data_IF_422468378568
#
_entry.id   IF_422468378568
#
_cell.length_a   1.000
_cell.length_b   1.000
_cell.length_c   1.000
_cell.angle_alpha   90.00
_cell.angle_beta   90.00
_cell.angle_gamma   90.00
#
_symmetry.space_group_name_H-M   'P 1'
#
loop_
_entity.id
_entity.type
_entity.pdbx_description
1 polymer ?
#
# COMPACT_ATOMS: atom_id res chain seq x y z
N UNK A 1 18.70 28.25 21.50
CA UNK A 1 17.48 28.13 22.34
C UNK A 1 16.54 27.06 21.80
N UNK A 2 16.97 25.46 22.77
CA UNK A 2 16.80 24.73 22.75
C UNK A 2 15.12 24.20 22.47
N UNK A 3 15.01 23.81 21.60
CA UNK A 3 13.72 23.70 21.09
C UNK A 3 13.68 22.07 21.60
N UNK A 4 12.39 22.08 22.89
CA UNK A 4 11.96 20.93 22.89
C UNK A 4 11.39 20.15 21.68
N UNK A 5 12.01 19.16 21.88
CA UNK A 5 11.67 17.77 20.89
C UNK A 5 10.84 16.73 21.76
N UNK A 6 9.70 17.74 21.64
CA UNK A 6 8.02 16.83 22.25
C UNK A 6 7.86 15.31 21.55
N UNK A 7 7.36 14.45 22.19
CA UNK A 7 6.84 13.06 21.65
C UNK A 7 6.02 13.34 20.63
N UNK A 8 5.76 12.86 19.80
CA UNK A 8 4.89 12.44 18.46
C UNK A 8 3.35 12.49 19.35
N UNK A 9 3.59 11.26 19.90
CA UNK A 9 1.84 11.58 20.55
C UNK A 9 1.52 13.07 21.29
N UNK A 10 2.88 13.63 22.24
CA UNK A 10 2.46 14.41 23.03
C UNK A 10 2.60 15.83 21.73
N UNK A 11 2.79 16.15 20.96
CA UNK A 11 2.87 17.23 20.09
C UNK A 11 1.28 16.97 19.48
N UNK A 12 0.74 15.67 19.08
CA UNK A 12 -0.56 15.72 18.40
C UNK A 12 -1.43 15.79 19.37
N UNK A 13 -1.46 15.19 20.69
CA UNK A 13 -2.93 15.82 21.87
C UNK A 13 -2.74 17.67 22.16
N UNK A 14 -1.30 18.18 22.16
CA UNK A 14 -1.68 19.66 22.45
C UNK A 14 -1.91 20.29 21.01
N UNK A 15 -2.41 20.09 19.74
CA UNK A 15 -2.25 20.64 18.52
C UNK A 15 -3.87 20.32 18.21
N UNK A 16 -4.29 18.73 18.88
CA UNK A 16 -5.56 18.00 18.38
C UNK A 16 -6.59 19.02 19.55
N UNK A 17 -6.23 19.64 20.89
CA UNK A 17 -6.58 20.42 21.70
C UNK A 17 -7.30 21.75 21.41
N UNK A 18 -5.70 22.19 21.08
CA UNK A 18 -6.00 23.23 20.11
C UNK A 18 -6.78 23.45 19.40
N UNK A 19 -6.87 22.80 18.23
CA UNK A 19 -7.70 22.36 17.24
C UNK A 19 -9.49 22.20 17.85
N UNK A 20 -9.35 21.79 18.71
CA UNK A 20 -10.95 21.36 18.96
C UNK A 20 -11.57 22.29 19.45
N UNK A 21 -10.51 23.22 20.54
CA UNK A 21 -11.02 24.69 20.96
C UNK A 21 -11.79 25.48 19.79
N UNK A 22 -10.50 25.85 18.99
CA UNK A 22 -11.28 26.35 17.59
C UNK A 22 -12.36 25.63 17.05
N UNK A 23 -12.71 24.90 17.20
CA UNK A 23 -14.14 24.10 16.18
C UNK A 23 -15.13 24.21 17.29
N UNK A 24 -15.22 24.08 18.03
CA UNK A 24 -15.88 24.04 19.34
C UNK A 24 -16.82 25.83 19.61
N UNK A 25 -15.84 27.15 18.71
CA UNK A 25 -15.80 28.30 19.13
C UNK A 25 -16.56 28.65 17.54
N UNK A 26 -16.48 27.64 16.95
CA UNK A 26 -16.71 28.27 15.87
C UNK A 26 -18.25 28.25 15.18
N UNK A 27 -18.97 29.30 14.93
CA UNK A 27 -20.31 29.72 14.51
C UNK A 27 -20.80 29.18 13.36
N UNK A 28 -20.19 29.14 12.64
CA UNK A 28 -20.44 28.45 10.76
C UNK A 28 -20.90 27.02 11.35
N UNK A 29 -20.82 25.96 12.24
CA UNK A 29 -20.75 24.78 12.49
C UNK A 29 -22.30 24.42 13.99
N UNK A 30 -22.86 23.58 13.28
CA UNK A 30 -24.18 23.52 14.32
C UNK A 30 -23.50 22.72 15.42
N UNK A 31 -24.27 22.60 16.31
CA UNK A 31 -24.33 21.65 17.81
C UNK A 31 -24.02 20.27 17.48
N UNK A 32 -24.67 19.57 16.12
CA UNK A 32 -24.80 18.27 15.63
C UNK A 32 -23.33 18.16 14.81
N UNK A 33 -22.80 19.10 14.19
CA UNK A 33 -21.53 19.03 13.71
C UNK A 33 -20.42 19.03 14.66
N UNK A 34 -20.61 19.66 15.43
CA UNK A 34 -19.82 20.08 16.71
C UNK A 34 -19.06 18.51 16.88
N UNK A 35 -20.39 17.57 17.52
CA UNK A 35 -20.14 16.50 18.32
C UNK A 35 -18.99 15.32 16.98
N UNK A 36 -19.58 15.32 16.08
CA UNK A 36 -18.53 14.48 15.05
C UNK A 36 -16.94 15.00 15.71
N UNK A 37 -16.51 16.00 16.37
CA UNK A 37 -14.94 15.98 16.57
C UNK A 37 -14.90 15.27 17.89
N UNK A 38 -16.04 15.14 18.73
CA UNK A 38 -15.78 14.94 20.12
C UNK A 38 -15.31 13.63 20.69
N UNK A 39 -15.28 12.43 19.78
CA UNK A 39 -15.08 11.24 20.05
C UNK A 39 -13.54 11.11 19.19
N UNK A 40 -12.81 12.17 18.56
CA UNK A 40 -11.57 11.79 17.60
C UNK A 40 -10.39 12.11 18.95
N UNK A 41 -9.92 10.85 18.67
CA UNK A 41 -8.36 11.20 19.80
C UNK A 41 -7.00 11.42 18.70
N UNK A 42 -6.52 12.16 19.04
CA UNK A 42 -5.11 11.87 18.00
C UNK A 42 -3.81 11.33 19.05
N UNK A 43 -3.89 10.34 18.27
CA UNK A 43 -2.41 9.29 18.18
C UNK A 43 -0.88 10.27 17.97
N UNK A 44 -0.38 10.57 16.63
CA UNK A 44 0.87 11.22 16.73
C UNK A 44 0.75 12.04 15.28
N UNK A 45 1.71 12.77 15.42
CA UNK A 45 1.92 13.59 14.27
C UNK A 45 3.56 12.93 13.33
N UNK A 46 3.77 12.86 12.26
CA UNK A 46 4.70 12.38 11.74
C UNK A 46 4.84 13.73 10.65
N UNK A 47 5.47 14.59 10.30
CA UNK A 47 5.75 15.52 9.06
C UNK A 47 5.18 16.64 8.87
N UNK A 48 3.97 16.44 8.47
CA UNK A 48 2.30 17.06 7.81
C UNK A 48 1.11 16.81 8.03
N UNK A 49 1.65 15.63 8.57
CA UNK A 49 0.36 14.46 8.74
C UNK A 49 0.05 14.31 10.49
N UNK A 50 -1.55 14.34 10.77
CA UNK A 50 -1.74 13.88 11.99
C UNK A 50 -2.70 12.98 12.04
N UNK A 51 -2.69 11.74 12.69
CA UNK A 51 -3.44 10.66 12.94
C UNK A 51 -4.27 10.70 13.93
N UNK A 52 -5.42 10.92 13.56
CA UNK A 52 -7.07 10.72 14.49
C UNK A 52 -7.07 9.20 14.35
N UNK A 53 -7.45 8.99 15.71
CA UNK A 53 -8.40 7.81 16.10
C UNK A 53 -9.83 8.58 15.96
N UNK A 54 -11.09 7.62 14.85
CA UNK A 54 -12.05 7.58 14.96
C UNK A 54 -13.23 6.22 15.35
N UNK A 55 -14.31 6.14 16.23
CA UNK A 55 -14.83 5.77 16.96
C UNK A 55 -15.70 4.62 15.53
N UNK A 56 -15.96 5.23 14.23
CA UNK A 56 -16.68 4.39 13.56
C UNK A 56 -16.38 5.02 11.83
N UNK A 57 -16.79 4.36 10.85
CA UNK A 57 -16.34 4.67 9.55
C UNK A 57 -17.71 5.80 8.90
N UNK A 58 -18.64 5.77 10.36
CA UNK A 58 -19.16 7.38 9.85
C UNK A 58 -18.76 8.22 10.35
N UNK A 59 -18.17 8.69 11.79
CA UNK A 59 -17.04 9.73 12.11
C UNK A 59 -15.90 9.91 10.92
N UNK A 60 -15.21 9.27 10.37
CA UNK A 60 -14.19 9.07 9.48
C UNK A 60 -14.55 9.84 8.33
N UNK A 61 -15.87 8.94 7.73
CA UNK A 61 -16.73 9.73 5.93
C UNK A 61 -17.12 10.91 6.30
N UNK A 62 -17.09 11.67 7.87
CA UNK A 62 -17.86 12.80 7.55
C UNK A 62 -16.94 13.70 7.74
N UNK A 63 -15.82 13.37 8.41
CA UNK A 63 -14.73 14.20 8.79
C UNK A 63 -13.66 14.57 7.52
N UNK A 64 -13.74 13.45 6.38
CA UNK A 64 -13.01 13.35 4.96
C UNK A 64 -13.80 14.18 3.95
N UNK A 65 -14.97 14.20 4.66
CA UNK A 65 -16.40 15.10 3.36
C UNK A 65 -16.53 16.53 3.69
N UNK A 66 -17.62 16.32 4.39
CA UNK A 66 -18.56 17.70 4.86
C UNK A 66 -17.67 18.61 5.91
N UNK A 67 -16.96 17.87 6.82
CA UNK A 67 -16.41 18.78 7.63
C UNK A 67 -14.31 18.80 6.98
N UNK A 68 -14.14 18.71 6.36
CA UNK A 68 -12.77 18.07 6.01
C UNK A 68 -12.17 19.88 6.16
N UNK A 69 -12.83 20.60 5.51
CA UNK A 69 -12.67 21.99 5.09
C UNK A 69 -12.34 22.77 6.14
N UNK A 70 -13.36 22.67 6.98
CA UNK A 70 -13.10 23.47 8.51
C UNK A 70 -11.99 22.87 9.51
N UNK A 71 -11.92 21.27 9.66
CA UNK A 71 -10.93 20.34 10.29
C UNK A 71 -9.22 20.79 9.40
N UNK A 72 -9.27 21.17 8.29
CA UNK A 72 -7.79 21.38 7.75
C UNK A 72 -7.30 22.64 8.18
N UNK A 73 -8.68 23.74 8.21
CA UNK A 73 -8.69 25.10 8.79
C UNK A 73 -8.40 25.70 10.33
N UNK A 74 -8.66 24.36 11.09
CA UNK A 74 -8.57 24.22 12.51
C UNK A 74 -7.61 23.71 12.69
N UNK A 75 -6.80 22.73 12.26
CA UNK A 75 -5.27 22.21 12.10
C UNK A 75 -4.61 23.17 12.01
N UNK A 76 -4.60 23.65 10.73
CA UNK A 76 -3.47 24.72 10.92
C UNK A 76 -2.79 26.00 11.32
N UNK A 77 -4.78 26.20 11.91
CA UNK A 77 -4.29 27.53 13.12
C UNK A 77 -3.80 27.16 14.29
N UNK A 78 -3.79 25.60 14.66
CA UNK A 78 -3.47 25.31 15.83
C UNK A 78 -2.07 24.76 15.58
N UNK A 79 -1.40 24.56 14.51
CA UNK A 79 0.33 24.15 14.64
C UNK A 79 0.45 25.25 13.63
N UNK A 80 -0.13 26.54 14.12
CA UNK A 80 1.07 27.82 14.07
C UNK A 80 1.27 28.34 12.63
N UNK A 81 0.49 28.03 11.49
CA UNK A 81 0.47 28.20 10.48
C UNK A 81 0.80 27.35 9.25
N UNK A 82 1.39 26.63 9.70
CA UNK A 82 1.58 25.13 9.30
C UNK A 82 0.82 24.15 8.66
N UNK A 83 0.80 23.63 7.38
CA UNK A 83 -0.67 22.80 6.96
C UNK A 83 -0.15 21.38 7.68
N UNK A 84 -1.70 20.69 8.29
CA UNK A 84 -1.55 19.62 8.85
C UNK A 84 -2.69 18.85 8.05
N UNK A 85 -2.48 18.01 7.75
CA UNK A 85 -3.53 16.48 7.17
C UNK A 85 -3.62 15.66 7.70
N UNK A 86 -5.38 15.63 8.27
CA UNK A 86 -5.83 14.63 9.09
C UNK A 86 -5.92 13.06 8.64
N UNK A 87 -4.96 12.34 9.35
CA UNK A 87 -4.99 10.77 8.70
C UNK A 87 -6.31 10.30 9.81
N UNK A 88 -7.23 9.24 9.28
CA UNK A 88 -7.77 8.59 9.80
C UNK A 88 -7.52 7.17 10.55
N UNK A 89 -7.72 6.99 11.66
CA UNK A 89 -8.17 5.09 12.26
C UNK A 89 -9.11 5.27 12.62
N UNK A 90 -9.50 3.82 13.02
CA UNK A 90 -10.54 3.47 13.64
C UNK A 90 -10.51 2.42 14.62
N UNK A 91 -11.00 3.03 15.57
CA UNK A 91 -10.79 2.38 16.72
C UNK A 91 -11.70 1.61 17.08
N UNK A 92 -11.18 -0.05 16.77
CA UNK A 92 -11.89 -1.27 17.28
C UNK A 92 -12.72 -1.59 18.59
N UNK A 93 -13.41 -1.19 18.87
CA UNK A 93 -14.07 -1.47 20.25
C UNK A 93 -13.77 -3.16 20.77
N UNK A 94 -12.93 -2.87 21.53
CA UNK A 94 -12.40 -4.10 22.81
C UNK A 94 -13.66 -3.63 23.92
N UNK A 95 -14.87 -4.43 23.58
CA UNK A 95 -16.09 -4.55 24.72
C UNK A 95 -15.36 -5.11 25.97
N UNK A 96 -14.55 -4.56 26.66
CA UNK A 96 -14.25 -4.98 28.14
C UNK A 96 -15.63 -5.10 28.99
N UNK A 97 -16.21 -6.58 28.92
CA UNK A 97 -16.89 -6.98 29.44
C UNK A 97 -16.76 -6.82 31.44
N UNK A 98 -16.92 -5.93 31.96
CA UNK A 98 -16.97 -6.05 33.39
C UNK A 98 -18.50 -6.71 33.77
N UNK A 99 -17.51 -7.93 34.16
CA UNK A 99 -18.89 -8.59 35.00
C UNK A 99 -19.03 -8.37 36.33
N UNK A 100 -20.13 -7.91 36.64
CA UNK A 100 -20.33 -8.54 38.57
C UNK A 100 -21.22 -9.68 38.87
N UNK A 101 -20.45 -10.77 39.48
CA UNK A 101 -21.09 -11.86 39.50
C UNK A 101 -22.58 -11.65 40.19
N UNK A 102 -23.29 -13.02 40.13
CA UNK A 102 -24.17 -13.68 40.82
C UNK A 102 -24.58 -14.88 40.53
N UNK A 103 -24.94 -16.47 41.29
CA UNK A 103 -24.31 -17.73 41.53
C UNK A 103 -26.30 -18.14 41.13
N UNK A 104 -26.01 -19.48 40.38
CA UNK A 104 -26.76 -20.36 40.78
C UNK A 104 -27.96 -20.74 39.43
N UNK A 105 -28.37 -22.10 39.19
CA UNK A 105 -28.47 -23.30 39.48
C UNK A 105 -28.88 -23.84 38.26
N UNK A 106 -28.42 -25.04 38.28
CA UNK A 106 -29.05 -26.32 37.28
C UNK A 106 -30.13 -26.75 36.89
N UNK A 107 -30.77 -27.35 35.64
CA UNK A 107 -31.23 -28.51 35.63
C UNK A 107 -31.48 -28.63 33.75
N UNK A 108 -31.31 -30.05 33.85
CA UNK A 108 -31.67 -30.71 33.03
C UNK A 108 -32.00 -30.98 31.07
N UNK A 109 -31.50 -31.32 30.91
CA UNK A 109 -31.93 -32.03 29.64
C UNK A 109 -33.17 -32.95 29.60
N UNK A 110 -34.14 -33.29 28.19
CA UNK A 110 -33.40 -34.00 27.53
C UNK A 110 -33.78 -34.35 26.55
N UNK A 111 -33.08 -34.87 25.09
CA UNK A 111 -33.35 -36.05 24.52
C UNK A 111 -34.71 -36.25 23.10
N UNK A 112 -34.01 -36.28 21.70
CA UNK A 112 -34.35 -37.25 20.92
C UNK A 112 -35.74 -36.28 20.21
N UNK A 113 -35.46 -36.76 18.64
CA UNK A 113 -35.85 -37.49 17.70
C UNK A 113 -35.32 -37.01 16.11
N UNK A 114 -34.45 -37.95 15.06
CA UNK A 114 -34.74 -38.28 13.97
C UNK A 114 -36.11 -38.62 13.59
N UNK A 115 -37.01 -38.57 12.49
CA UNK A 115 -36.51 -39.93 11.20
C UNK A 115 -36.29 -39.22 10.00
N UNK A 116 -34.99 -39.53 9.36
CA UNK A 116 -35.35 -40.82 7.85
C UNK A 116 -36.45 -40.21 6.89
N UNK A 117 -36.02 -39.55 5.61
CA UNK A 117 -35.73 -40.75 4.60
C UNK A 117 -36.85 -41.09 3.27
N UNK A 118 -36.19 -41.06 2.32
CA UNK A 118 -36.23 -41.43 0.89
C UNK A 118 -37.36 -40.34 -0.07
N UNK A 119 -36.60 -40.35 -1.09
CA UNK A 119 -36.82 -41.15 -2.45
C UNK A 119 -37.21 -40.27 -3.72
N UNK A 120 -36.78 -39.82 -4.71
CA UNK A 120 -35.87 -40.28 -5.68
C UNK A 120 -35.95 -39.82 -7.02
N UNK A 121 -34.81 -39.99 -7.47
CA UNK A 121 -34.22 -39.68 -8.97
C UNK A 121 -35.34 -39.96 -9.76
N UNK A 122 -35.36 -39.79 -11.44
CA UNK A 122 -34.21 -39.61 -12.77
C UNK A 122 -33.71 -38.43 -13.39
N UNK A 123 -32.66 -39.00 -13.69
CA UNK A 123 -32.62 -38.89 -15.08
C UNK A 123 -32.43 -37.93 -15.59
N UNK A 124 -31.38 -36.93 -16.37
CA UNK A 124 -31.66 -35.96 -17.56
C UNK A 124 -30.66 -35.40 -18.21
N UNK A 125 -29.72 -36.01 -18.93
CA UNK A 125 -28.48 -36.11 -20.02
C UNK A 125 -28.88 -34.43 -20.59
N UNK A 126 -27.57 -33.32 -20.38
CA UNK A 126 -26.95 -32.75 -21.97
C UNK A 126 -25.48 -32.19 -20.68
N UNK A 127 -24.55 -32.56 -20.75
CA UNK A 127 -23.37 -31.64 -21.18
C UNK A 127 -23.53 -30.24 -21.87
N UNK A 128 -22.73 -28.94 -21.58
CA UNK A 128 -22.70 -28.24 -22.22
C UNK A 128 -21.06 -27.90 -22.24
N UNK A 129 -20.56 -27.95 -23.90
CA UNK A 129 -19.04 -27.47 -24.27
C UNK A 129 -18.90 -26.91 -23.00
N UNK A 130 -17.06 -27.07 -23.13
CA UNK A 130 -16.07 -25.99 -23.00
C UNK A 130 -16.58 -24.78 -23.98
N UNK A 131 -16.31 -23.75 -23.74
CA UNK A 131 -15.57 -22.63 -24.04
C UNK A 131 -14.40 -22.36 -24.71
N UNK A 132 -13.74 -22.74 -25.99
CA UNK A 132 -12.04 -22.23 -26.36
C UNK A 132 -11.99 -21.00 -26.12
N UNK A 133 -11.10 -20.55 -24.99
CA UNK A 133 -10.35 -19.14 -24.68
C UNK A 133 -9.53 -19.16 -26.14
N UNK A 134 -10.06 -18.41 -26.99
CA UNK A 134 -9.15 -17.32 -28.12
C UNK A 134 -8.45 -16.28 -26.83
N UNK A 135 -6.99 -16.44 -26.97
CA UNK A 135 -6.54 -15.61 -26.50
C UNK A 135 -6.37 -14.37 -28.34
N UNK A 136 -7.34 -13.64 -28.05
CA UNK A 136 -6.98 -12.13 -29.06
C UNK A 136 -5.52 -11.60 -29.01
N UNK A 137 -4.95 -12.09 -29.86
CA UNK A 137 -3.57 -11.16 -29.81
C UNK A 137 -4.00 -9.75 -29.86
N UNK A 138 -3.30 -9.16 -28.79
CA UNK A 138 -3.13 -7.71 -28.71
C UNK A 138 -3.17 -6.89 -30.02
N UNK A 139 -3.94 -6.58 -30.67
CA UNK A 139 -3.48 -5.91 -31.79
C UNK A 139 -3.13 -4.19 -31.43
N UNK A 140 -1.65 -5.07 -31.87
CA UNK A 140 -0.55 -3.71 -32.00
C UNK A 140 -0.92 -2.46 -32.39
N UNK A 141 -1.81 -1.29 -31.98
CA UNK A 141 -2.05 0.13 -32.29
C UNK A 141 -1.36 0.54 -32.98
N UNK A 142 -1.19 1.38 -34.14
CA UNK A 142 0.07 1.51 -34.72
C UNK A 142 -0.01 3.48 -34.31
N UNK A 143 0.61 4.09 -34.02
CA UNK A 143 0.36 5.66 -34.22
C UNK A 143 -0.29 6.35 -35.47
N UNK A 144 -0.13 5.33 -36.30
CA UNK A 144 -1.60 6.15 -37.64
C UNK A 144 -2.88 5.56 -37.49
N UNK A 145 -3.22 4.65 -36.23
CA UNK A 145 -4.10 4.18 -35.60
C UNK A 145 -5.34 5.42 -34.79
N UNK A 146 -4.23 5.79 -34.30
CA UNK A 146 -4.68 6.63 -32.98
C UNK A 146 -4.97 8.45 -33.49
N UNK A 147 -4.82 8.88 -34.47
CA UNK A 147 -4.67 10.15 -34.71
C UNK A 147 -4.89 9.76 -36.40
N UNK A 148 -6.11 9.42 -37.29
CA UNK A 148 -6.14 9.78 -38.63
C UNK A 148 -6.59 11.28 -38.84
N UNK A 149 -5.51 11.88 -39.74
CA UNK A 149 -5.64 13.24 -40.20
C UNK A 149 -5.32 14.19 -40.06
N UNK A 150 -3.86 14.18 -39.16
CA UNK A 150 -3.02 15.33 -38.76
C UNK A 150 -1.82 15.14 -40.04
N UNK A 151 -1.76 16.08 -41.20
CA UNK A 151 -0.20 16.27 -41.37
C UNK A 151 0.09 17.36 -40.86
N UNK A 152 1.32 17.33 -40.12
CA UNK A 152 2.16 17.96 -39.30
C UNK A 152 3.18 18.16 -40.40
N UNK A 153 2.97 18.85 -41.34
CA UNK A 153 4.13 19.94 -42.40
C UNK A 153 5.09 21.02 -40.91
N UNK A 154 5.82 19.88 -40.74
CA UNK A 154 7.41 20.09 -39.62
C UNK A 154 7.94 21.04 -40.43
N UNK A 155 8.40 22.44 -40.00
CA UNK A 155 9.23 23.14 -40.18
C UNK A 155 11.07 22.35 -40.25
N UNK A 156 11.65 22.54 -41.33
CA UNK A 156 12.93 21.87 -41.14
C UNK A 156 13.85 22.80 -40.40
N UNK A 157 14.34 22.58 -38.94
CA UNK A 157 15.14 23.14 -38.24
C UNK A 157 16.38 22.15 -38.42
N UNK A 158 17.04 23.45 -39.39
CA UNK A 158 18.86 22.95 -39.22
C UNK A 158 18.92 23.24 -37.74
N UNK A 159 19.17 22.77 -36.90
CA UNK A 159 19.43 22.30 -34.96
C UNK A 159 20.35 21.28 -34.69
N UNK A 160 21.72 21.27 -34.86
CA UNK A 160 22.53 19.79 -34.35
C UNK A 160 22.00 20.02 -33.21
N UNK A 161 21.22 18.95 -32.62
CA UNK A 161 21.40 18.81 -31.46
C UNK A 161 22.49 17.98 -30.61
N UNK A 162 22.98 18.60 -29.49
CA UNK A 162 24.11 17.60 -29.01
C UNK A 162 24.23 16.28 -28.76
N UNK A 163 24.95 15.69 -29.38
CA UNK A 163 24.67 13.84 -29.49
C UNK A 163 25.25 13.72 -27.91
N UNK A 164 24.42 12.80 -27.69
CA UNK A 164 24.80 12.66 -26.02
C UNK A 164 25.06 11.24 -26.15
N UNK A 165 26.41 10.67 -25.81
CA UNK A 165 27.08 9.28 -25.86
C UNK A 165 26.18 8.18 -25.33
N UNK A 166 25.35 7.39 -26.35
CA UNK A 166 24.59 6.11 -25.68
C UNK A 166 25.48 5.41 -24.81
N UNK A 167 25.93 5.45 -23.70
CA UNK A 167 26.39 5.08 -22.55
C UNK A 167 25.68 4.52 -21.88
N UNK A 168 25.37 3.00 -21.91
CA UNK A 168 24.59 2.10 -20.84
C UNK A 168 22.82 2.39 -20.51
N UNK A 169 22.20 2.86 -21.44
CA UNK A 169 20.87 2.91 -20.63
C UNK A 169 19.95 2.16 -20.24
N UNK A 170 20.59 0.91 -19.97
CA UNK A 170 19.76 -0.08 -19.46
C UNK A 170 19.88 -0.01 -18.35
N UNK A 171 20.08 0.96 -17.03
CA UNK A 171 19.96 0.34 -15.51
C UNK A 171 19.01 -0.76 -15.32
N UNK A 172 19.98 -1.77 -15.46
CA UNK A 172 18.90 -3.31 -14.51
C UNK A 172 18.87 -2.18 -13.10
N UNK A 173 17.56 -2.81 -12.60
CA UNK A 173 17.43 -2.56 -11.40
C UNK A 173 18.54 -2.93 -10.36
N UNK A 174 18.74 -2.21 -9.87
CA UNK A 174 20.05 -1.94 -8.87
C UNK A 174 19.83 -3.54 -7.43
N UNK A 175 18.86 -4.53 -7.90
CA UNK A 175 18.80 -5.28 -6.96
C UNK A 175 19.75 -6.29 -5.77
N UNK A 176 19.84 -5.77 -5.15
CA UNK A 176 20.48 -5.82 -3.73
C UNK A 176 20.57 -7.57 -3.96
N UNK A 177 21.78 -8.45 -4.04
CA UNK A 177 21.55 -10.03 -3.58
C UNK A 177 20.69 -10.41 -2.38
N UNK A 178 21.55 -9.64 -1.19
CA UNK A 178 20.70 -10.05 0.26
C UNK A 178 19.81 -9.88 0.71
N UNK A 179 18.87 -8.70 0.06
CA UNK A 179 18.07 -8.13 0.64
C UNK A 179 16.43 -7.87 -0.20
N UNK A 180 17.48 -8.58 -1.95
CA UNK A 180 16.27 -8.40 -2.83
C UNK A 180 15.63 -6.61 -3.12
N UNK A 181 15.80 -5.88 -2.36
CA UNK A 181 15.55 -4.36 -2.98
C UNK A 181 15.94 -3.66 -3.95
N UNK A 182 15.24 -3.10 -4.34
CA UNK A 182 15.96 -2.23 -5.35
C UNK A 182 16.33 -0.64 -4.63
N UNK A 183 17.41 -0.70 -4.99
CA UNK A 183 18.34 0.38 -4.39
C UNK A 183 18.29 2.28 -4.73
N UNK A 184 17.24 2.01 -5.89
CA UNK A 184 16.96 3.02 -6.52
C UNK A 184 15.78 3.92 -5.89
N UNK A 185 14.47 2.73 -5.22
CA UNK A 185 13.02 2.78 -4.96
C UNK A 185 13.50 3.59 -3.31
N UNK A 186 13.40 4.79 -3.16
CA UNK A 186 13.50 5.52 -2.14
C UNK A 186 12.55 6.17 -1.82
N UNK A 187 12.48 7.26 -0.49
CA UNK A 187 11.70 8.11 -0.17
C UNK A 187 11.70 9.45 -1.25
N UNK A 188 12.72 9.72 -1.42
CA UNK A 188 12.87 10.98 -2.06
C UNK A 188 12.53 10.97 -3.66
N UNK A 189 12.79 9.36 -4.18
CA UNK A 189 12.09 9.24 -4.96
C UNK A 189 10.86 9.18 -5.86
N UNK A 190 10.20 8.70 -4.49
CA UNK A 190 8.57 8.71 -4.25
C UNK A 190 7.77 10.61 -4.32
N UNK A 191 7.50 10.18 -5.56
CA UNK A 191 6.36 11.59 -5.99
C UNK A 191 5.48 11.82 -4.93
N UNK A 192 5.25 12.56 -3.38
CA UNK A 192 4.49 13.21 -2.83
C UNK A 192 2.72 13.55 -3.88
N UNK A 193 1.72 13.11 -3.27
CA UNK A 193 0.45 13.78 -4.12
C UNK A 193 -0.29 13.37 -3.11
N UNK A 194 -1.54 14.23 -3.20
CA UNK A 194 -2.89 13.83 -2.02
C UNK A 194 -3.58 12.69 -1.87
N UNK A 195 -3.19 11.77 -3.51
CA UNK A 195 -3.39 10.13 -3.03
C UNK A 195 -2.53 9.47 -2.69
N UNK A 196 -1.26 9.51 -2.29
CA UNK A 196 -0.35 8.65 -1.78
C UNK A 196 0.32 9.54 -0.78
N UNK A 197 -0.01 10.95 -0.11
CA UNK A 197 1.06 11.47 0.70
C UNK A 197 0.41 10.26 1.56
N UNK A 198 -0.58 10.09 2.58
CA UNK A 198 -1.00 9.44 3.64
C UNK A 198 0.00 7.86 3.91
N UNK A 199 -0.08 6.89 2.74
CA UNK A 199 0.92 5.54 2.24
C UNK A 199 2.34 5.85 2.20
N UNK A 200 2.41 7.57 2.24
CA UNK A 200 4.28 7.76 2.35
C UNK A 200 4.54 8.20 3.55
N UNK A 201 3.54 8.97 4.26
CA UNK A 201 3.55 9.01 5.63
C UNK A 201 3.67 8.06 6.61
N UNK A 202 3.09 6.82 6.81
CA UNK A 202 3.25 5.64 7.62
C UNK A 202 4.17 4.86 6.98
N UNK A 203 4.51 4.57 5.68
CA UNK A 203 5.26 3.76 5.06
C UNK A 203 6.70 4.58 5.72
N UNK A 204 7.07 5.73 6.00
CA UNK A 204 8.05 6.57 6.59
C UNK A 204 8.27 6.09 8.12
N UNK A 205 7.14 6.32 8.90
CA UNK A 205 6.89 5.68 10.29
C UNK A 205 7.08 4.32 10.46
N UNK A 206 6.85 3.42 9.78
CA UNK A 206 7.38 2.34 10.20
C UNK A 206 8.95 1.91 9.81
N UNK A 207 9.23 2.50 8.60
CA UNK A 207 10.12 2.65 8.15
C UNK A 207 11.40 2.78 9.21
N UNK A 208 11.39 4.14 9.84
CA UNK A 208 11.85 4.41 11.18
C UNK A 208 11.65 3.93 12.54
N UNK A 209 10.99 2.62 12.59
CA UNK A 209 10.52 1.71 13.58
C UNK A 209 9.66 2.83 14.80
N UNK A 210 9.04 3.84 14.50
CA UNK A 210 8.43 4.59 15.07
C UNK A 210 6.80 4.31 15.16
N UNK A 211 6.54 3.30 13.99
CA UNK A 211 5.12 3.02 14.15
C UNK A 211 4.66 1.68 14.47
N UNK A 212 4.99 1.43 15.44
CA UNK A 212 4.85 0.01 16.18
C UNK A 212 3.47 -0.40 16.28
N UNK A 213 2.48 0.47 16.37
CA UNK A 213 0.87 0.16 16.13
C UNK A 213 0.62 0.00 15.09
N UNK A 214 1.04 0.69 13.65
CA UNK A 214 0.97 0.01 12.10
C UNK A 214 1.21 -1.29 11.61
N UNK A 215 1.70 -1.84 12.35
CA UNK A 215 2.45 -3.53 12.10
C UNK A 215 1.10 -4.00 12.55
N UNK A 216 0.77 -4.99 11.45
CA UNK A 216 1.51 -4.99 9.81
C UNK A 216 0.95 -3.79 8.90
N UNK A 217 1.38 -3.25 8.39
CA UNK A 217 1.17 -2.14 7.34
C UNK A 217 0.52 -2.78 5.90
N UNK A 218 -0.61 -3.00 5.96
CA UNK A 218 -1.16 -3.41 4.57
C UNK A 218 -1.37 -1.75 3.86
N UNK A 219 -0.26 -2.10 2.60
CA UNK A 219 -0.56 -1.06 1.48
C UNK A 219 -1.67 -1.83 0.32
N UNK A 220 -2.39 -1.27 0.04
CA UNK A 220 -3.36 -1.77 -1.26
C UNK A 220 -3.68 -0.65 -2.22
N UNK A 221 -4.04 -0.75 -3.14
CA UNK A 221 -4.22 -0.13 -4.11
C UNK A 221 -4.09 -0.57 -6.24
N UNK A 222 -4.51 0.08 -7.02
CA UNK A 222 -4.32 -0.59 -8.17
C UNK A 222 -2.78 -1.07 -8.81
N UNK A 223 -2.54 -1.67 -9.70
CA UNK A 223 -1.81 -2.25 -10.35
C UNK A 223 -0.67 -1.14 -10.86
N UNK A 224 0.53 -0.92 -10.66
CA UNK A 224 1.30 0.32 -11.12
C UNK A 224 1.20 1.90 -9.90
N UNK A 225 0.65 1.70 -9.21
CA UNK A 225 0.50 3.38 -8.46
C UNK A 225 1.89 3.26 -7.45
N UNK A 226 2.51 2.84 -7.26
CA UNK A 226 3.50 2.84 -6.71
C UNK A 226 3.92 2.17 -5.08
N UNK A 227 3.35 1.00 -5.43
CA UNK A 227 3.08 -0.17 -3.68
C UNK A 227 4.14 -0.65 -3.81
N UNK A 228 4.82 -1.18 -5.08
CA UNK A 228 6.02 -2.11 -4.95
C UNK A 228 7.22 -0.88 -4.49
N UNK A 229 7.22 0.40 -4.89
CA UNK A 229 8.22 1.53 -5.00
C UNK A 229 8.44 2.01 -3.21
N UNK A 230 6.85 1.99 -2.41
CA UNK A 230 6.88 2.27 -1.14
C UNK A 230 7.70 1.12 -0.27
N UNK A 231 7.46 -0.25 -0.51
CA UNK A 231 8.16 -1.14 -0.18
C UNK A 231 9.62 -1.09 0.16
N UNK A 232 10.06 -1.04 -1.21
CA UNK A 232 11.60 -0.95 -0.91
C UNK A 232 12.16 0.18 -0.66
N UNK A 233 11.29 1.52 -0.82
CA UNK A 233 11.53 3.16 0.15
C UNK A 233 11.63 2.41 1.47
N UNK A 234 10.56 1.61 2.27
CA UNK A 234 10.79 1.55 3.91
C UNK A 234 11.84 0.36 3.88
N UNK A 235 12.62 -0.67 3.17
CA UNK A 235 13.39 -1.40 3.22
C UNK A 235 14.78 -0.87 3.32
N UNK A 236 14.86 0.14 2.14
CA UNK A 236 15.89 1.29 2.18
C UNK A 236 16.31 1.54 3.18
N UNK A 237 15.36 2.52 3.48
CA UNK A 237 15.56 3.70 4.48
C UNK A 237 15.61 2.81 5.71
N UNK A 238 14.79 1.85 6.71
CA UNK A 238 15.32 1.09 7.53
C UNK A 238 16.66 0.66 7.39
N UNK A 239 17.40 0.23 6.34
CA UNK A 239 18.59 -0.32 6.13
C UNK A 239 19.84 1.07 6.68
N UNK A 240 19.45 2.17 5.84
CA UNK A 240 19.76 3.81 6.03
C UNK A 240 20.07 4.51 7.72
N UNK A 241 19.37 4.12 8.47
CA UNK A 241 18.53 4.23 9.73
C UNK A 241 19.39 3.63 10.62
N UNK A 242 19.48 1.90 10.67
CA UNK A 242 20.17 1.26 11.49
C UNK A 242 20.84 -0.08 11.10
N UNK A 243 21.94 0.25 10.31
CA UNK A 243 22.72 -0.51 9.56
C UNK A 243 23.15 -2.00 10.55
N UNK A 244 22.48 -3.10 9.74
CA UNK A 244 22.50 -4.09 10.77
C UNK A 244 21.03 -4.82 10.67
N UNK A 245 20.48 -3.90 10.55
CA UNK A 245 18.66 -4.52 10.46
C UNK A 245 18.50 -5.43 9.58
N UNK A 246 18.05 -6.63 9.49
CA UNK A 246 17.91 -7.78 8.68
C UNK A 246 16.51 -7.23 7.80
N UNK A 247 16.52 -7.04 6.37
CA UNK A 247 15.40 -6.67 5.96
C UNK A 247 15.35 -7.74 4.85
N UNK A 248 13.95 -8.12 4.52
CA UNK A 248 13.75 -8.74 3.47
C UNK A 248 12.46 -8.73 3.12
N UNK A 249 12.86 -8.24 1.01
CA UNK A 249 11.53 -7.77 0.24
C UNK A 249 11.54 -9.37 -0.48
N UNK A 250 9.86 -9.79 -0.90
CA UNK A 250 10.19 -10.99 -1.51
C UNK A 250 9.24 -10.81 -2.13
N UNK A 251 8.69 -10.83 -3.41
CA UNK A 251 7.21 -11.12 -4.33
C UNK A 251 6.81 -12.91 -3.59
N UNK A 252 5.22 -12.62 -3.14
CA UNK A 252 4.67 -13.92 -3.15
C UNK A 252 4.71 -15.01 -4.06
N UNK A 253 4.98 -14.81 -5.45
CA UNK A 253 5.65 -16.07 -6.51
C UNK A 253 7.11 -16.27 -5.46
N UNK A 254 8.04 -15.65 -5.65
CA UNK A 254 9.34 -16.21 -4.83
C UNK A 254 9.21 -16.72 -3.50
N UNK A 255 8.36 -15.91 -2.54
CA UNK A 255 8.27 -17.19 -1.40
C UNK A 255 7.49 -18.47 -1.87
N UNK A 256 7.26 -18.38 -2.33
CA UNK A 256 6.13 -19.49 -3.03
C UNK A 256 7.41 -20.78 -3.83
N UNK A 257 7.95 -20.09 -4.53
CA UNK A 257 9.22 -21.14 -5.22
C UNK A 257 10.11 -21.28 -3.97
N UNK A 258 10.09 -20.89 -3.60
CA UNK A 258 11.28 -21.13 -2.27
C UNK A 258 11.04 -21.44 -1.41
N UNK A 259 9.54 -21.75 -0.95
CA UNK A 259 8.86 -22.97 -0.26
C UNK A 259 8.59 -24.47 -1.37
N UNK A 260 8.74 -23.74 -2.07
CA UNK A 260 8.34 -25.47 -3.01
C UNK A 260 9.58 -26.19 -3.28
N UNK A 261 10.74 -25.44 -3.36
CA UNK A 261 12.48 -25.91 -3.63
C UNK A 261 12.55 -25.97 -2.08
N UNK A 262 12.68 -25.60 -0.98
CA UNK A 262 13.07 -26.36 0.37
C UNK A 262 12.25 -27.95 0.41
N UNK A 263 10.82 -27.78 0.26
CA UNK A 263 10.69 -28.89 0.49
C UNK A 263 10.72 -29.82 -0.74
N UNK A 264 10.84 -29.90 -1.97
CA UNK A 264 11.78 -30.76 -3.06
C UNK A 264 13.07 -31.18 -2.44
N UNK A 265 13.58 -30.47 -2.27
CA UNK A 265 14.85 -30.51 -2.24
C UNK A 265 15.58 -31.69 -0.50
N UNK A 266 14.29 -31.14 0.56
CA UNK A 266 14.16 -32.23 1.88
C UNK A 266 14.05 -33.64 1.44
N UNK A 267 12.91 -33.63 0.84
CA UNK A 267 13.17 -34.97 -0.13
C UNK A 267 14.31 -36.15 -0.50
N UNK A 268 15.06 -34.96 -1.64
CA UNK A 268 16.03 -35.49 -2.27
C UNK A 268 17.70 -36.13 -1.40
N UNK A 269 17.68 -35.21 -0.14
CA UNK A 269 19.13 -34.93 0.21
C UNK A 269 18.97 -35.49 1.47
N UNK A 270 17.79 -35.04 2.35
CA UNK A 270 17.82 -35.31 4.10
C UNK A 270 18.68 -34.15 4.54
N UNK A 271 18.77 -33.39 4.28
CA UNK A 271 18.94 -31.99 5.05
C UNK A 271 17.68 -31.27 5.33
N UNK A 272 17.32 -30.82 6.29
CA UNK A 272 16.57 -29.96 6.33
C UNK A 272 16.36 -28.36 5.82
N UNK A 273 16.51 -28.88 4.87
CA UNK A 273 15.96 -27.27 3.64
C UNK A 273 15.16 -26.22 3.92
N UNK A 274 13.96 -26.89 4.68
CA UNK A 274 12.66 -26.36 5.34
C UNK A 274 12.98 -25.56 6.53
N UNK A 275 14.29 -26.13 7.02
CA UNK A 275 14.91 -24.94 8.57
C UNK A 275 15.54 -23.92 7.94
N UNK A 276 16.50 -24.27 6.99
CA UNK A 276 16.81 -23.29 6.39
C UNK A 276 15.97 -21.86 5.73
N UNK A 277 14.66 -22.28 4.94
CA UNK A 277 13.44 -21.82 4.29
C UNK A 277 13.21 -20.72 5.84
N UNK A 278 12.91 -21.50 6.88
CA UNK A 278 12.32 -21.07 8.59
C UNK A 278 13.25 -19.96 8.92
N UNK A 279 14.05 -20.36 8.83
CA UNK A 279 15.55 -19.13 9.19
C UNK A 279 15.52 -18.04 8.22
N UNK A 280 16.01 -18.06 7.15
CA UNK A 280 16.18 -16.53 6.16
C UNK A 280 14.69 -15.90 6.53
N UNK A 281 13.41 -16.26 6.69
CA UNK A 281 12.06 -15.86 6.82
C UNK A 281 11.70 -14.74 7.98
N UNK A 282 12.34 -15.96 9.23
CA UNK A 282 12.02 -15.85 10.70
C UNK A 282 12.29 -15.05 11.11
N UNK A 283 14.13 -15.16 11.06
CA UNK A 283 15.48 -14.33 11.65
C UNK A 283 15.24 -12.82 11.02
N UNK A 284 14.65 -12.48 10.39
CA UNK A 284 14.47 -11.00 9.84
C UNK A 284 13.84 -9.99 10.66
N UNK A 285 14.31 -8.32 10.67
CA UNK A 285 13.50 -7.87 11.45
C UNK A 285 12.57 -6.65 10.57
N UNK A 286 12.37 -6.90 9.54
CA UNK A 286 11.84 -6.15 8.49
C UNK A 286 11.24 -7.23 7.17
N UNK A 287 10.09 -7.67 7.47
CA UNK A 287 9.73 -8.54 6.12
C UNK A 287 8.62 -7.44 5.37
N UNK A 288 8.92 -7.54 3.82
CA UNK A 288 8.29 -6.84 2.92
C UNK A 288 7.79 -7.70 1.91
N UNK A 289 6.29 -8.32 1.74
CA UNK A 289 5.73 -8.87 1.15
C UNK A 289 4.96 -7.83 -0.07
N UNK A 290 5.29 -8.20 -1.41
CA UNK A 290 4.61 -7.65 -2.18
C UNK A 290 3.51 -8.64 -3.17
N UNK A 291 2.57 -8.26 -3.32
CA UNK A 291 1.47 -9.34 -4.49
C UNK A 291 0.87 -10.34 -3.62
N UNK A 292 0.40 -9.90 -2.71
CA UNK A 292 0.08 -11.22 -1.31
C UNK A 292 -1.10 -11.88 -2.04
N UNK A 293 -2.09 -10.80 -2.42
CA UNK A 293 -2.93 -11.85 -3.61
C UNK A 293 -2.97 -13.21 -4.14
N UNK A 294 -1.92 -13.13 -4.60
CA UNK A 294 -0.93 -14.05 -5.25
C UNK A 294 -0.94 -15.75 -4.48
N UNK A 295 -0.96 -15.86 -3.31
CA UNK A 295 -1.09 -16.61 -1.94
C UNK A 295 -2.05 -17.37 -2.20
N UNK A 296 -3.50 -16.77 -2.22
CA UNK A 296 -4.78 -17.31 -2.32
C UNK A 296 -4.98 -18.24 -2.49
N UNK A 297 -4.64 -19.07 -3.96
CA UNK A 297 -4.98 -20.23 -4.39
C UNK A 297 -3.76 -21.13 -4.07
N UNK A 298 -2.65 -21.54 -3.12
CA UNK A 298 -1.51 -21.97 -2.61
C UNK A 298 -2.00 -22.33 -1.36
N UNK A 299 -2.77 -22.85 -0.73
CA UNK A 299 -2.93 -23.47 0.45
C UNK A 299 -2.42 -23.78 1.18
N UNK A 300 -1.25 -24.75 1.10
CA UNK A 300 -0.23 -25.23 1.91
C UNK A 300 1.29 -24.07 1.73
N UNK A 301 1.38 -23.21 0.60
CA UNK A 301 1.99 -21.96 0.98
C UNK A 301 1.40 -20.92 1.53
N UNK A 302 0.32 -20.82 1.92
CA UNK A 302 -0.97 -19.86 2.78
C UNK A 302 -0.36 -20.10 3.92
N UNK A 303 -0.64 -21.79 4.74
CA UNK A 303 -0.43 -22.02 5.85
C UNK A 303 1.10 -21.72 6.15
N UNK A 304 2.19 -21.98 5.55
CA UNK A 304 3.83 -21.72 5.67
C UNK A 304 3.70 -19.83 5.98
N UNK A 305 2.88 -19.56 4.98
CA UNK A 305 2.76 -18.06 4.81
C UNK A 305 2.28 -17.56 6.77
N UNK A 306 0.88 -18.05 7.23
CA UNK A 306 0.37 -18.15 8.13
C UNK A 306 1.00 -18.18 9.57
N UNK A 307 2.09 -18.90 9.56
CA UNK A 307 3.09 -19.21 10.99
C UNK A 307 4.71 -18.50 10.42
N UNK A 308 5.26 -17.80 9.10
CA UNK A 308 5.73 -17.60 8.90
C UNK A 308 5.69 -15.85 10.08
N UNK A 309 4.49 -15.45 9.69
CA UNK A 309 3.57 -14.04 9.74
C UNK A 309 3.33 -14.11 11.47
N UNK A 310 2.74 -15.42 11.90
CA UNK A 310 2.61 -14.94 13.52
C UNK A 310 4.00 -15.44 14.39
N UNK A 311 5.35 -16.22 13.93
CA UNK A 311 6.38 -15.92 14.25
C UNK A 311 7.14 -14.39 14.27
N UNK A 312 6.77 -13.98 13.05
CA UNK A 312 7.61 -12.63 12.98
C UNK A 312 6.91 -11.14 13.71
N UNK A 313 5.39 -11.41 14.27
CA UNK A 313 4.04 -10.18 15.14
C UNK A 313 4.48 -10.92 16.29
N UNK A 314 4.91 -11.65 16.75
CA UNK A 314 4.87 -12.32 18.63
C UNK A 314 6.28 -11.83 18.52
N UNK A 315 6.94 -11.70 17.88
CA UNK A 315 8.60 -11.31 17.83
C UNK A 315 8.88 -9.53 17.48
N UNK A 316 7.97 -8.84 17.69
CA UNK A 316 7.55 -7.75 16.97
C UNK A 316 8.29 -7.23 15.86
N UNK A 317 8.58 -7.91 15.29
CA UNK A 317 9.17 -7.84 13.49
C UNK A 317 8.07 -7.09 12.78
N UNK A 318 8.80 -6.23 12.26
CA UNK A 318 8.10 -5.02 11.29
C UNK A 318 7.38 -5.77 10.26
N UNK A 319 6.09 -6.23 9.55
CA UNK A 319 5.99 -6.70 8.63
C UNK A 319 5.13 -5.69 7.66
N UNK A 320 5.42 -5.45 6.31
CA UNK A 320 4.82 -4.76 5.18
C UNK A 320 4.15 -5.43 4.08
N UNK A 321 3.11 -5.65 4.13
CA UNK A 321 2.33 -6.48 3.08
C UNK A 321 1.71 -5.04 2.15
N UNK A 322 1.97 -5.67 0.69
CA UNK A 322 1.52 -4.59 -0.61
C UNK A 322 0.22 -5.69 -1.58
N UNK A 323 -0.71 -5.38 -1.65
CA UNK A 323 -1.92 -5.93 -2.35
C UNK A 323 -2.51 -4.92 -3.55
N UNK A 324 -3.05 -5.89 -4.57
CA UNK A 324 -4.06 -4.61 -5.45
C UNK A 324 -5.09 -4.74 -4.64
N UNK A 325 -5.67 -5.28 -3.66
CA UNK A 325 -7.00 -5.23 -3.04
C UNK A 325 -7.18 -5.40 -1.65
N UNK A 326 -8.14 -4.42 -0.71
CA UNK A 326 -7.97 -4.60 0.35
C UNK A 326 -7.75 -5.85 1.00
N UNK A 327 -7.90 -5.96 2.59
CA UNK A 327 -6.82 -7.29 3.12
C UNK A 327 -9.04 -7.71 2.93
N UNK A 328 -9.84 -7.12 3.34
CA UNK A 328 -10.94 -7.89 3.23
C UNK A 328 -11.75 -8.59 1.50
N UNK A 329 -11.02 -8.19 0.61
CA UNK A 329 -11.09 -8.79 -0.88
C UNK A 329 -10.50 -9.56 -1.12
N UNK A 330 -9.06 -10.19 -0.31
CA UNK A 330 -8.22 -11.56 -0.41
C UNK A 330 -8.73 -12.77 -0.81
N UNK A 331 -8.94 -12.98 -1.93
CA UNK A 331 -9.53 -14.44 -2.33
C UNK A 331 -8.71 -15.74 -1.79
N UNK A 332 -9.47 -16.55 -1.26
CA UNK A 332 -8.78 -17.79 -1.16
C UNK A 332 -8.07 -17.70 0.61
N UNK A 333 -8.05 -16.54 1.14
CA UNK A 333 -7.31 -16.22 2.39
C UNK A 333 -8.32 -16.45 3.84
N UNK A 334 -7.79 -17.34 4.70
CA UNK A 334 -8.76 -17.81 5.49
C UNK A 334 -9.08 -16.51 6.25
N UNK A 335 -10.32 -16.47 7.05
CA UNK A 335 -10.62 -15.04 8.16
C UNK A 335 -9.51 -14.98 9.36
N UNK A 336 -8.77 -15.57 9.61
CA UNK A 336 -7.76 -15.81 10.80
C UNK A 336 -6.36 -14.39 10.02
N UNK A 337 -6.28 -15.05 8.80
CA UNK A 337 -5.16 -14.39 8.35
C UNK A 337 -5.68 -12.77 7.87
N UNK A 338 -7.16 -12.40 7.68
CA UNK A 338 -7.11 -11.41 7.22
C UNK A 338 -7.74 -10.77 8.38
N UNK A 339 -7.95 -11.21 9.53
CA UNK A 339 -8.15 -10.81 10.64
C UNK A 339 -6.79 -9.88 11.46
N UNK A 340 -5.58 -10.31 11.06
CA UNK A 340 -4.09 -10.34 11.41
C UNK A 340 -4.04 -9.45 10.72
N UNK A 341 -4.21 -8.92 9.67
CA UNK A 341 -3.46 -7.54 8.39
C UNK A 341 -4.63 -6.47 8.80
N UNK A 342 -5.78 -6.56 9.39
CA UNK A 342 -6.50 -5.68 10.08
C UNK A 342 -6.64 -5.17 11.35
N UNK A 343 -5.20 -5.84 12.13
CA UNK A 343 -4.99 -5.38 13.23
C UNK A 343 -4.47 -4.52 13.53
N UNK A 344 -3.49 -4.02 12.40
CA UNK A 344 -2.33 -2.99 11.84
C UNK A 344 -3.25 -1.94 11.17
N UNK A 345 -2.34 -1.23 10.31
CA UNK A 345 -3.12 -0.13 9.59
C UNK A 345 -2.98 -0.82 8.38
N UNK A 346 -4.32 -0.34 7.51
CA UNK A 346 -4.60 -0.55 5.89
C UNK A 346 -4.48 0.69 5.41
N UNK A 347 -4.21 1.15 4.29
CA UNK A 347 -4.00 2.52 3.63
C UNK A 347 -4.02 2.60 2.67
N UNK A 348 -4.34 2.83 1.69
CA UNK A 348 -5.09 3.21 -0.01
C UNK A 348 -3.80 3.91 -0.41
N UNK A 349 -3.72 3.82 -1.76
CA UNK A 349 -2.87 4.57 -2.60
C UNK A 349 -3.78 4.52 -4.05
N UNK A 350 -3.96 5.51 -4.62
CA UNK A 350 -4.69 6.21 -5.63
C UNK A 350 -4.42 6.89 -6.49
N UNK A 351 -5.39 6.61 -8.25
CA UNK A 351 -4.45 7.14 -9.18
C UNK A 351 -3.94 8.22 -8.91
N UNK A 352 -3.07 9.05 -9.08
CA UNK A 352 -2.29 9.79 -9.14
C UNK A 352 -2.79 11.33 -9.52
N UNK A 353 -3.36 12.59 -8.88
CA UNK A 353 -3.71 14.01 -10.17
C UNK A 353 -2.53 14.23 -11.02
N UNK A 354 -3.42 15.09 -12.05
CA UNK A 354 -2.73 15.66 -12.88
C UNK A 354 -0.88 16.14 -12.39
N UNK A 355 -1.43 16.95 -11.61
CA UNK A 355 0.09 17.54 -10.76
C UNK A 355 0.89 16.77 -10.31
N UNK A 356 0.65 15.73 -9.77
CA UNK A 356 1.41 14.88 -8.95
C UNK A 356 2.05 13.84 -10.61
N UNK A 357 0.91 13.76 -11.51
CA UNK A 357 1.87 12.72 -12.95
C UNK A 357 2.78 13.54 -13.52
N UNK A 358 2.51 15.09 -13.89
CA UNK A 358 3.59 15.64 -14.23
C UNK A 358 4.54 16.19 -13.68
N UNK A 359 4.70 15.76 -11.78
CA UNK A 359 5.88 15.80 -11.23
C UNK A 359 6.73 14.88 -11.31
N UNK A 360 5.98 13.57 -11.38
CA UNK A 360 6.37 11.83 -11.73
C UNK A 360 7.38 12.13 -13.09
N UNK A 361 6.67 12.40 -13.23
CA UNK A 361 7.82 12.42 -15.15
C UNK A 361 8.48 13.13 -15.19
N UNK A 362 8.24 14.52 -14.30
CA UNK A 362 9.53 15.47 -14.42
C UNK A 362 11.03 14.62 -13.67
N UNK A 363 10.37 13.89 -11.97
CA UNK A 363 11.22 13.61 -11.77
C UNK A 363 12.01 12.31 -12.26
N UNK A 364 11.41 11.51 -13.22
CA UNK A 364 11.71 10.65 -13.86
C UNK A 364 12.84 10.82 -14.91
N UNK A 365 12.71 11.68 -15.97
CA UNK A 365 13.29 12.57 -16.80
C UNK A 365 14.30 13.03 -15.72
N UNK A 366 14.45 14.06 -14.38
CA UNK A 366 15.41 14.03 -13.87
C UNK A 366 16.86 13.08 -13.69
N UNK A 367 16.10 12.16 -13.13
CA UNK A 367 16.76 10.77 -13.00
C UNK A 367 17.48 10.15 -14.14
N UNK A 368 16.72 10.15 -15.02
CA UNK A 368 17.70 9.48 -16.18
C UNK A 368 18.67 10.41 -16.96
N UNK A 369 18.51 11.32 -16.59
CA UNK A 369 19.64 12.71 -17.42
C UNK A 369 19.11 13.12 -18.69
N UNK A 370 17.70 12.79 -19.37
CA UNK A 370 16.87 12.97 -20.28
C UNK A 370 16.12 14.05 -20.33
N UNK A 371 16.22 14.79 -21.71
CA UNK A 371 15.64 16.46 -22.04
C UNK A 371 14.38 16.04 -23.02
N UNK A 372 13.52 16.35 -22.52
CA UNK A 372 11.64 16.29 -22.73
C UNK A 372 11.03 17.42 -22.25
N UNK A 373 10.87 18.22 -23.77
CA UNK A 373 10.30 19.06 -23.40
C UNK A 373 8.76 19.12 -22.56
N UNK A 374 8.46 20.52 -21.97
CA UNK A 374 7.73 20.38 -20.49
C UNK A 374 6.25 20.32 -21.34
N UNK A 375 5.92 20.55 -22.07
CA UNK A 375 4.42 20.61 -23.10
C UNK A 375 4.46 18.76 -23.43
N UNK A 376 5.37 18.68 -24.10
CA UNK A 376 5.38 16.56 -24.13
C UNK A 376 5.04 16.41 -22.74
N UNK A 377 5.70 16.50 -21.90
CA UNK A 377 5.23 16.03 -20.39
C UNK A 377 3.87 15.67 -19.71
N UNK A 378 3.25 17.24 -20.18
CA UNK A 378 1.91 17.85 -19.65
C UNK A 378 1.32 16.80 -21.22
N UNK A 379 1.36 16.59 -22.01
CA UNK A 379 0.51 15.87 -22.96
C UNK A 379 0.65 14.72 -22.40
N UNK A 380 1.53 13.76 -21.97
CA UNK A 380 1.84 12.56 -21.52
C UNK A 380 1.00 12.66 -20.33
N UNK A 381 1.25 13.14 -19.27
CA UNK A 381 0.17 13.34 -18.27
C UNK A 381 -1.19 13.49 -17.94
N UNK A 382 -1.87 13.79 -19.18
CA UNK A 382 -3.23 14.72 -19.19
C UNK A 382 -3.88 12.78 -20.19
N UNK A 383 -3.00 12.00 -20.65
CA UNK A 383 -3.48 11.37 -21.60
C UNK A 383 -3.40 9.86 -20.90
N UNK A 384 -2.35 9.39 -20.07
CA UNK A 384 -2.30 8.43 -19.48
C UNK A 384 -2.71 8.70 -18.06
N UNK A 385 -3.63 8.33 -17.26
CA UNK A 385 -4.53 9.03 -16.17
C UNK A 385 -4.42 7.96 -15.19
N UNK A 386 -4.92 6.49 -14.99
CA UNK A 386 -4.89 5.44 -14.25
C UNK A 386 -3.76 4.85 -13.72
N UNK A 387 -2.69 4.73 -14.29
CA UNK A 387 -1.58 3.75 -13.73
C UNK A 387 -0.23 4.44 -13.55
N UNK A 388 0.72 4.77 -12.84
CA UNK A 388 2.48 5.08 -13.05
C UNK A 388 3.22 4.13 -14.09
N UNK A 389 2.41 3.47 -13.74
CA UNK A 389 3.92 2.57 -15.50
C UNK A 389 3.49 2.75 -16.81
N UNK A 390 2.16 3.06 -16.93
CA UNK A 390 2.11 3.73 -18.86
C UNK A 390 2.56 4.98 -18.65
N UNK A 391 2.28 5.61 -17.53
CA UNK A 391 3.19 7.23 -18.18
C UNK A 391 4.57 6.94 -18.18
N UNK A 392 5.35 6.26 -17.11
CA UNK A 392 6.88 5.37 -17.51
C UNK A 392 6.94 5.01 -18.95
N UNK A 393 6.03 4.17 -19.64
CA UNK A 393 6.11 3.85 -20.94
C UNK A 393 5.77 4.50 -21.70
N UNK A 394 5.17 5.34 -21.59
CA UNK A 394 4.92 6.68 -22.38
C UNK A 394 5.71 7.36 -22.85
N UNK A 395 6.56 8.03 -21.29
CA UNK A 395 7.86 8.71 -21.58
C UNK A 395 9.28 7.61 -22.74
N UNK A 396 9.11 6.49 -22.12
CA UNK A 396 10.16 5.67 -22.65
C UNK A 396 10.20 5.82 -23.59
N UNK A 397 8.55 5.35 -24.53
CA UNK A 397 8.31 5.48 -26.21
C UNK A 397 8.82 6.89 -26.35
N UNK A 398 8.34 7.82 -25.89
CA UNK A 398 8.38 9.09 -26.66
C UNK A 398 10.32 9.36 -26.60
N UNK A 399 10.71 9.09 -25.65
CA UNK A 399 12.03 9.44 -25.08
C UNK A 399 13.05 8.70 -26.59
N UNK A 400 12.44 7.30 -26.54
CA UNK A 400 13.43 6.18 -27.39
C UNK A 400 12.94 6.81 -29.00
N UNK A 401 11.95 7.22 -29.48
CA UNK A 401 11.79 7.86 -30.57
C UNK A 401 12.43 8.39 -30.84
N UNK A 402 12.39 10.02 -30.21
CA UNK A 402 13.58 11.16 -30.41
C UNK A 402 15.05 10.94 -29.99
N UNK A 403 15.42 9.47 -29.71
CA UNK A 403 16.57 9.20 -29.98
C UNK A 403 17.02 8.70 -31.23
N UNK A 404 16.13 8.10 -32.24
CA UNK A 404 16.26 7.54 -33.69
C UNK A 404 16.65 8.49 -34.56
N UNK A 405 15.34 9.39 -34.31
CA UNK A 405 15.24 10.54 -34.84
C UNK A 405 16.73 11.67 -34.83
#
# INVERSE_FOLDING_TARGET
>A
MSGDNLDPGTQSALIWSNALTLLRGNATLSARQKGWFEGVLPEAIYGTTIILAVENNETQRMLQTDLNSVLLQALKVANGGIELFPAFKILQSSTRATQPGAQVEAERAPSRAKPTAAEAAPRGSAAPAKPATHYDEAVVQTFEDIMPGTNFDMPASTGSFPQVPMKDRQRKPSLDPETHLNRNDTFDTFVPGDSNRFARTVALAVAEGSGQDFNPLCIYGGSGLGKTHLLNAIGNYALLKQPGTRVRYVTSEEFTNEFIDSLRADKASGESRINEFNRKYREIDVLLIDDIQFLGDKESTLEQFFHTFNSLYQNNKRIVIASDVPPKNLKGFESRLISRFEQGLTVDVKPPDLETRIAILRMLVSTNGTYVPNDVLDLIAERFTDNIRELEGALNRVTALASLN
#
